data_IF_865990005225
#
_entry.id   IF_865990005225
#
_cell.length_a   1.000
_cell.length_b   1.000
_cell.length_c   1.000
_cell.angle_alpha   90.00
_cell.angle_beta   90.00
_cell.angle_gamma   90.00
#
_symmetry.space_group_name_H-M   'P 1'
#
loop_
_entity.id
_entity.type
_entity.pdbx_description
1 polymer ?
#
# COMPACT_ATOMS: atom_id res chain seq x y z
N UNK A 1 -11.91 6.14 8.79
CA UNK A 1 -10.25 4.91 9.01
C UNK A 1 -11.08 4.33 10.28
N UNK A 2 -11.80 5.18 11.41
CA UNK A 2 -12.34 4.37 12.93
C UNK A 2 -13.76 4.17 12.91
N UNK A 3 -14.50 4.55 11.66
CA UNK A 3 -16.16 3.98 12.22
C UNK A 3 -15.73 2.47 11.04
N UNK A 4 -16.40 1.71 12.09
CA UNK A 4 -16.89 0.35 11.84
C UNK A 4 -17.83 -0.35 10.90
N UNK A 5 -18.96 1.05 11.27
CA UNK A 5 -19.99 0.70 10.47
C UNK A 5 -20.26 1.52 8.84
N UNK A 6 -21.01 1.03 7.84
CA UNK A 6 -21.42 1.53 6.58
C UNK A 6 -22.02 2.55 6.41
N UNK A 7 -23.03 2.76 7.54
CA UNK A 7 -23.80 4.04 8.20
C UNK A 7 -23.63 5.28 8.33
N UNK A 8 -24.15 6.10 7.15
CA UNK A 8 -23.87 7.44 6.81
C UNK A 8 -23.89 8.32 8.18
N UNK A 9 -24.61 7.97 8.53
CA UNK A 9 -25.20 8.75 9.61
C UNK A 9 -24.72 8.43 11.94
N UNK A 10 -23.65 7.36 11.13
CA UNK A 10 -22.81 6.55 12.68
C UNK A 10 -21.70 7.87 12.80
N UNK A 11 -21.67 8.34 14.37
CA UNK A 11 -20.68 9.60 14.17
C UNK A 11 -18.65 9.26 14.03
N UNK A 12 -18.64 9.78 12.87
CA UNK A 12 -17.03 10.14 12.71
C UNK A 12 -16.39 10.79 13.19
N UNK A 13 -15.71 11.49 13.36
CA UNK A 13 -14.47 12.46 13.21
C UNK A 13 -15.48 13.75 14.10
N UNK A 14 -14.13 14.25 15.09
CA UNK A 14 -14.49 15.65 15.44
C UNK A 14 -14.19 16.50 14.22
N UNK A 15 -14.92 17.37 13.88
CA UNK A 15 -13.77 18.19 12.39
C UNK A 15 -14.03 19.44 13.05
N UNK A 16 -12.57 19.34 12.91
CA UNK A 16 -11.53 20.92 13.66
C UNK A 16 -11.37 21.53 12.15
N UNK A 17 -11.98 23.00 12.07
CA UNK A 17 -11.46 23.26 10.54
C UNK A 17 -10.73 24.42 10.58
N UNK A 18 -10.39 25.25 11.89
CA UNK A 18 -9.87 26.28 12.48
C UNK A 18 -9.31 25.65 13.71
N UNK A 19 -8.15 26.51 13.59
CA UNK A 19 -6.93 26.74 15.05
C UNK A 19 -7.36 27.73 15.85
N UNK A 20 -7.98 27.07 16.99
CA UNK A 20 -8.18 27.87 18.06
C UNK A 20 -7.79 26.58 19.16
N UNK A 21 -6.53 27.37 20.55
CA UNK A 21 -6.05 26.74 21.44
C UNK A 21 -7.24 26.03 22.70
N UNK A 22 -8.31 27.38 22.58
CA UNK A 22 -9.53 27.54 23.42
C UNK A 22 -11.08 26.91 23.35
N UNK A 23 -10.52 26.27 21.72
CA UNK A 23 -12.07 25.51 21.47
C UNK A 23 -12.11 24.10 21.83
N UNK A 24 -13.36 24.16 22.45
CA UNK A 24 -13.42 22.74 23.04
C UNK A 24 -14.28 22.17 21.68
N UNK A 25 -13.89 21.40 21.50
CA UNK A 25 -14.90 20.36 20.18
C UNK A 25 -16.12 19.72 20.96
N UNK A 26 -16.93 20.05 20.59
CA UNK A 26 -18.50 20.01 21.26
C UNK A 26 -18.89 18.60 20.39
N UNK A 27 -18.07 18.03 19.79
CA UNK A 27 -18.99 16.51 19.28
C UNK A 27 -18.35 15.47 18.03
N UNK A 28 -18.80 14.88 17.98
CA UNK A 28 -18.06 13.61 16.47
C UNK A 28 -19.11 14.35 15.09
N UNK A 29 -18.87 14.55 14.14
CA UNK A 29 -19.49 14.83 12.75
C UNK A 29 -19.89 13.90 12.20
N UNK A 30 -21.03 13.06 11.81
CA UNK A 30 -21.49 12.11 10.94
C UNK A 30 -20.34 11.86 10.52
N UNK A 31 -20.34 10.63 9.86
CA UNK A 31 -19.40 9.91 8.12
C UNK A 31 -19.57 10.58 7.30
N UNK A 32 -21.07 10.96 6.86
CA UNK A 32 -21.38 12.00 5.84
C UNK A 32 -20.64 13.14 5.46
N UNK A 33 -20.67 13.87 6.89
CA UNK A 33 -19.97 15.31 7.16
C UNK A 33 -18.70 14.96 6.75
N UNK A 34 -18.04 14.17 7.16
CA UNK A 34 -16.48 14.14 7.25
C UNK A 34 -16.11 13.69 5.95
N UNK A 35 -17.09 12.46 5.03
CA UNK A 35 -16.69 12.46 3.52
C UNK A 35 -16.94 13.58 2.83
N UNK A 36 -17.64 14.74 2.89
CA UNK A 36 -18.18 15.59 2.47
C UNK A 36 -16.69 16.78 2.36
N UNK A 37 -16.56 17.02 3.52
CA UNK A 37 -15.35 17.75 3.95
C UNK A 37 -14.04 17.87 3.32
N UNK A 38 -13.64 15.84 3.36
CA UNK A 38 -12.16 15.29 2.26
C UNK A 38 -12.73 15.42 0.88
N UNK A 39 -13.97 15.58 0.33
CA UNK A 39 -14.18 15.78 -1.40
C UNK A 39 -14.33 16.99 -1.53
N UNK A 40 -14.60 18.31 -0.69
CA UNK A 40 -14.43 19.22 -0.71
C UNK A 40 -13.51 19.68 -0.79
N UNK A 41 -12.27 19.64 0.23
CA UNK A 41 -11.11 19.51 0.08
C UNK A 41 -9.93 19.47 -1.01
N UNK A 42 -10.49 17.75 -1.20
CA UNK A 42 -10.04 16.77 -2.58
C UNK A 42 -10.43 17.96 -3.71
N UNK A 43 -11.31 18.65 -3.68
CA UNK A 43 -11.38 19.34 -5.08
C UNK A 43 -11.57 20.32 -5.72
N UNK A 44 -10.76 21.50 -4.19
CA UNK A 44 -10.62 22.28 -3.99
C UNK A 44 -8.90 22.23 -4.50
N UNK A 45 -8.47 21.80 -3.67
CA UNK A 45 -6.92 21.15 -3.89
C UNK A 45 -6.77 20.75 -5.52
N UNK A 46 -7.11 19.89 -6.01
CA UNK A 46 -6.96 19.36 -7.56
C UNK A 46 -7.19 21.34 -8.14
N UNK A 47 -7.89 21.87 -8.13
CA UNK A 47 -8.33 23.36 -8.41
C UNK A 47 -7.29 23.90 -8.04
N UNK A 48 -6.73 24.35 -7.50
CA UNK A 48 -5.40 25.21 -6.90
C UNK A 48 -4.26 24.88 -7.16
N UNK A 49 -4.21 23.28 -7.23
CA UNK A 49 -2.85 22.99 -8.16
C UNK A 49 -2.24 23.22 -9.15
N UNK A 50 -3.76 22.88 -9.97
CA UNK A 50 -3.52 23.06 -11.20
C UNK A 50 -3.84 24.35 -11.72
N UNK A 51 -4.29 25.75 -11.39
CA UNK A 51 -3.82 26.95 -11.42
C UNK A 51 -2.79 27.57 -11.01
N UNK A 52 -2.23 26.64 -10.08
CA UNK A 52 -0.42 26.57 -10.20
C UNK A 52 0.46 26.15 -10.89
N UNK A 53 0.04 25.60 -11.70
CA UNK A 53 0.70 24.92 -12.58
C UNK A 53 1.47 23.40 -12.01
N UNK A 54 0.62 22.99 -11.02
CA UNK A 54 1.46 21.37 -10.14
C UNK A 54 0.36 20.47 -10.39
N UNK A 55 0.27 20.41 -11.63
CA UNK A 55 -0.69 18.84 -12.26
C UNK A 55 -0.09 18.16 -12.13
N UNK A 56 1.30 17.71 -12.36
CA UNK A 56 1.72 16.30 -11.41
C UNK A 56 2.67 15.91 -12.87
N UNK A 57 3.93 15.53 -12.22
CA UNK A 57 4.78 14.39 -12.96
C UNK A 57 5.07 13.29 -11.79
N UNK A 58 5.85 12.43 -12.77
CA UNK A 58 6.21 11.08 -12.23
C UNK A 58 7.39 11.53 -11.16
N UNK A 59 7.07 10.61 -9.89
CA UNK A 59 7.87 11.18 -8.85
C UNK A 59 8.17 12.32 -8.06
N UNK A 60 6.84 12.57 -8.15
CA UNK A 60 6.83 14.23 -7.34
C UNK A 60 7.02 13.97 -6.01
N UNK A 61 8.04 14.73 -5.83
CA UNK A 61 8.29 15.14 -4.42
C UNK A 61 6.96 16.08 -3.20
N UNK A 62 6.65 16.61 -4.12
CA UNK A 62 5.79 17.73 -3.88
C UNK A 62 4.33 17.48 -4.14
N UNK A 63 3.13 17.84 -3.20
CA UNK A 63 1.89 17.43 -3.46
C UNK A 63 1.49 17.97 -4.91
N UNK A 64 0.48 17.49 -5.61
CA UNK A 64 0.09 17.93 -6.96
C UNK A 64 -1.46 17.71 -7.15
N UNK A 65 -1.66 18.61 -8.47
CA UNK A 65 -3.20 17.85 -8.61
C UNK A 65 -3.28 16.47 -8.92
N UNK A 66 -2.51 15.86 -9.46
CA UNK A 66 -2.86 14.51 -9.71
C UNK A 66 -2.66 13.61 -8.34
N UNK A 67 -1.89 14.06 -7.16
CA UNK A 67 -1.85 13.36 -6.22
C UNK A 67 -3.24 13.58 -5.60
N UNK A 68 -4.07 14.62 -4.92
CA UNK A 68 -4.80 14.82 -4.72
C UNK A 68 -6.42 13.92 -5.53
N UNK A 69 -5.81 13.57 -6.78
CA UNK A 69 -7.02 12.97 -7.97
C UNK A 69 -6.60 11.63 -7.42
N UNK A 70 -6.05 10.69 -7.35
CA UNK A 70 -5.15 9.44 -6.05
C UNK A 70 -5.92 9.35 -5.01
N UNK A 71 -5.29 10.26 -3.95
CA UNK A 71 -6.46 10.50 -3.12
C UNK A 71 -8.02 10.08 -2.67
N UNK A 72 -8.19 11.14 -3.96
CA UNK A 72 -9.92 11.12 -4.02
C UNK A 72 -10.03 9.60 -4.76
N UNK A 73 -9.63 8.91 -5.66
CA UNK A 73 -9.73 7.60 -5.69
C UNK A 73 -9.99 6.77 -4.52
N UNK A 74 -8.63 6.97 -4.03
CA UNK A 74 -8.48 5.82 -3.01
C UNK A 74 -9.85 5.84 -1.44
N UNK A 75 -10.38 7.62 -1.26
CA UNK A 75 -10.99 7.89 -0.67
C UNK A 75 -12.44 7.19 -0.78
N UNK A 76 -12.89 7.20 -2.36
CA UNK A 76 -14.51 6.85 -2.78
C UNK A 76 -14.01 5.25 -2.75
N UNK A 77 -13.12 5.07 -2.65
CA UNK A 77 -13.48 3.37 -3.00
C UNK A 77 -13.08 2.83 -1.47
N UNK A 78 -13.03 3.79 -0.65
CA UNK A 78 -12.96 2.98 0.55
C UNK A 78 -14.50 3.68 1.25
N UNK A 79 -14.87 4.60 0.82
CA UNK A 79 -16.36 5.21 1.04
C UNK A 79 -17.29 4.15 0.32
N UNK A 80 -17.31 3.06 -0.56
CA UNK A 80 -17.57 2.13 -1.79
C UNK A 80 -18.52 2.87 -2.33
N UNK A 81 -18.40 4.31 -2.77
CA UNK A 81 -18.89 5.06 -3.82
C UNK A 81 -17.82 4.74 -5.09
N UNK A 82 -18.46 3.48 -5.91
CA UNK A 82 -17.64 3.02 -6.86
C UNK A 82 -17.36 3.37 -7.98
N UNK A 83 -18.30 4.15 -8.56
CA UNK A 83 -18.80 4.92 -9.94
C UNK A 83 -17.87 6.22 -9.08
N UNK A 84 -17.63 7.13 -8.16
CA UNK A 84 -16.53 8.27 -8.25
C UNK A 84 -15.08 7.61 -8.47
N UNK A 85 -15.02 6.35 -7.86
CA UNK A 85 -13.28 5.95 -7.50
C UNK A 85 -12.89 5.07 -9.00
N UNK A 86 -13.66 5.04 -9.69
CA UNK A 86 -13.36 4.59 -11.22
C UNK A 86 -13.18 5.92 -12.01
N UNK A 87 -13.82 6.71 -12.11
CA UNK A 87 -13.59 7.78 -12.69
C UNK A 87 -12.80 8.64 -12.26
N UNK A 88 -12.20 8.39 -10.93
CA UNK A 88 -10.55 9.32 -10.57
C UNK A 88 -9.73 8.56 -10.59
N UNK A 89 -9.67 6.83 -10.43
CA UNK A 89 -8.91 6.24 -11.14
C UNK A 89 -8.26 6.11 -12.78
N UNK A 90 -9.39 6.31 -13.48
CA UNK A 90 -9.23 6.59 -14.84
C UNK A 90 -8.56 7.72 -15.37
N UNK A 91 -9.13 8.55 -14.80
CA UNK A 91 -8.76 9.94 -14.99
C UNK A 91 -6.65 10.50 -15.15
N UNK A 92 -6.60 9.23 -14.26
CA UNK A 92 -4.89 9.39 -13.98
C UNK A 92 -4.71 8.08 -15.18
N UNK A 93 -5.37 6.86 -15.17
CA UNK A 93 -4.79 5.91 -16.33
C UNK A 93 -5.13 6.42 -17.89
N UNK A 94 -5.75 6.84 -18.00
CA UNK A 94 -6.13 7.29 -19.81
C UNK A 94 -5.33 8.67 -19.91
N UNK A 95 -4.36 9.10 -18.55
CA UNK A 95 -4.16 10.61 -19.01
C UNK A 95 -2.70 10.03 -19.33
N UNK A 96 -2.18 9.31 -19.43
CA UNK A 96 -0.86 8.81 -20.15
C UNK A 96 0.34 9.44 -19.60
N UNK A 97 0.55 9.76 -18.62
CA UNK A 97 1.50 10.55 -17.38
C UNK A 97 2.32 9.75 -17.15
N UNK A 98 1.68 8.70 -16.15
CA UNK A 98 2.13 7.76 -15.29
C UNK A 98 1.90 5.79 -16.44
N UNK A 99 2.97 5.38 -15.93
CA UNK A 99 2.97 3.86 -16.62
C UNK A 99 3.30 3.05 -15.96
N UNK A 100 2.70 2.04 -16.27
CA UNK A 100 3.38 0.62 -15.29
C UNK A 100 4.91 0.62 -15.32
N UNK A 101 5.91 0.04 -14.83
CA UNK A 101 6.82 -0.50 -14.81
C UNK A 101 7.20 -1.98 -14.62
N UNK A 102 7.21 -2.28 -16.32
CA UNK A 102 7.83 -3.52 -17.05
C UNK A 102 9.12 -4.38 -16.56
N UNK A 103 9.99 -3.26 -16.62
CA UNK A 103 11.19 -4.30 -16.50
C UNK A 103 11.65 -4.29 -14.98
N UNK A 104 11.81 -5.94 -14.64
CA UNK A 104 12.02 -6.06 -12.91
C UNK A 104 12.73 -5.39 -12.12
N UNK A 105 14.44 -5.14 -13.29
CA UNK A 105 15.47 -4.57 -12.98
C UNK A 105 15.02 -3.12 -12.17
N UNK A 106 14.19 -2.03 -13.10
CA UNK A 106 13.52 -0.55 -13.03
C UNK A 106 12.76 -0.61 -11.90
N UNK A 107 11.62 -1.67 -11.64
CA UNK A 107 10.87 -1.51 -10.41
C UNK A 107 11.59 -2.32 -9.31
N UNK A 108 12.59 -2.81 -8.99
CA UNK A 108 13.61 -3.24 -7.86
C UNK A 108 14.45 -1.96 -7.79
N UNK A 109 14.78 -1.24 -8.52
CA UNK A 109 15.33 0.06 -8.66
C UNK A 109 14.68 1.43 -7.71
N UNK A 110 12.91 1.66 -7.90
CA UNK A 110 12.16 2.03 -7.51
C UNK A 110 12.09 1.94 -6.00
N UNK A 111 11.89 0.72 -5.73
CA UNK A 111 11.86 -0.25 -4.64
C UNK A 111 13.18 0.01 -3.28
N UNK A 112 13.93 -1.00 -3.64
CA UNK A 112 15.08 -0.71 -3.11
C UNK A 112 16.16 0.80 -3.08
N UNK A 113 16.59 1.69 -3.95
CA UNK A 113 17.11 2.71 -3.97
C UNK A 113 16.13 4.03 -4.06
N UNK A 114 14.95 3.92 -4.30
CA UNK A 114 14.14 5.01 -4.39
C UNK A 114 14.17 6.03 -5.87
N UNK A 115 14.70 5.20 -6.42
CA UNK A 115 14.77 5.80 -8.21
C UNK A 115 13.77 6.48 -8.77
N UNK A 116 14.21 6.86 -9.45
CA UNK A 116 12.69 7.93 -9.84
C UNK A 116 11.88 6.75 -11.22
N UNK A 117 10.27 6.72 -11.27
CA UNK A 117 9.65 6.06 -12.16
C UNK A 117 8.88 6.48 -12.41
N UNK A 118 8.29 6.52 -13.53
CA UNK A 118 6.80 6.50 -14.28
C UNK A 118 5.80 5.88 -13.63
N UNK A 119 5.97 5.04 -12.86
CA UNK A 119 5.03 4.53 -11.78
C UNK A 119 4.41 5.49 -10.84
N UNK A 120 5.60 6.59 -10.11
CA UNK A 120 5.38 6.76 -8.96
C UNK A 120 4.38 8.14 -9.11
N UNK A 121 3.20 8.36 -8.81
CA UNK A 121 2.71 9.46 -8.68
C UNK A 121 2.92 10.80 -7.61
N UNK A 122 3.40 10.31 -6.32
CA UNK A 122 4.14 11.04 -5.32
C UNK A 122 4.79 9.79 -4.68
N UNK A 123 6.28 10.50 -4.39
CA UNK A 123 7.03 9.86 -3.59
C UNK A 123 7.47 10.87 -2.48
N UNK A 124 7.63 10.89 -1.05
CA UNK A 124 7.65 11.58 0.22
C UNK A 124 9.28 11.81 -0.08
N UNK A 125 9.84 13.15 0.21
CA UNK A 125 11.03 13.77 -0.36
C UNK A 125 11.65 13.61 1.68
N UNK A 126 12.78 12.66 1.45
CA UNK A 126 13.31 12.56 2.82
C UNK A 126 15.06 12.62 2.45
N UNK A 127 15.80 13.38 3.01
CA UNK A 127 17.45 13.52 3.03
C UNK A 127 17.81 13.05 4.98
N UNK A 128 19.11 12.57 4.36
CA UNK A 128 19.98 12.89 5.88
C UNK A 128 20.65 13.93 6.07
N UNK A 129 21.12 14.22 7.23
CA UNK A 129 21.26 13.73 8.40
C UNK A 129 19.92 13.69 9.05
N UNK A 130 18.56 15.05 8.74
CA UNK A 130 17.76 16.00 9.23
C UNK A 130 16.36 15.86 9.21
N UNK A 131 15.98 14.18 7.92
CA UNK A 131 14.83 13.84 7.83
C UNK A 131 14.83 12.36 8.32
N UNK A 132 16.07 11.93 8.82
CA UNK A 132 16.04 10.14 8.37
C UNK A 132 16.92 10.30 10.08
N UNK A 133 16.06 9.16 10.71
CA UNK A 133 17.07 9.05 12.34
C UNK A 133 17.94 8.34 12.04
N UNK A 134 18.88 7.91 13.52
CA UNK A 134 20.42 7.74 12.60
C UNK A 134 20.02 5.81 12.98
N UNK A 135 19.26 5.41 13.79
CA UNK A 135 18.72 4.01 14.08
C UNK A 135 17.27 3.83 14.05
N UNK A 136 16.44 3.22 12.58
CA UNK A 136 15.65 2.92 11.86
C UNK A 136 15.17 1.52 11.80
N UNK A 137 14.35 1.24 11.79
CA UNK A 137 13.73 -0.70 11.37
C UNK A 137 12.28 -0.49 11.33
N UNK A 138 12.19 -0.75 10.38
CA UNK A 138 10.75 -0.73 9.95
C UNK A 138 10.09 -2.24 10.17
N UNK A 139 11.21 -3.02 9.80
CA UNK A 139 11.07 -4.73 9.24
C UNK A 139 11.65 -4.89 10.30
N UNK A 140 13.29 -5.13 10.17
CA UNK A 140 14.46 -5.77 10.65
C UNK A 140 14.98 -4.78 11.18
N UNK A 141 16.19 -4.79 12.37
CA UNK A 141 17.61 -4.65 11.99
C UNK A 141 18.47 -5.54 11.78
N UNK A 142 19.66 -5.25 11.40
CA UNK A 142 20.98 -5.77 10.82
C UNK A 142 21.84 -5.92 11.89
N UNK A 143 22.42 -6.36 12.47
CA UNK A 143 23.68 -6.76 12.95
C UNK A 143 24.65 -7.02 12.66
N UNK A 144 25.93 -5.93 11.88
CA UNK A 144 27.06 -5.62 11.64
C UNK A 144 28.35 -6.93 11.91
N UNK A 145 28.36 -6.80 13.26
CA UNK A 145 29.56 -8.20 14.01
C UNK A 145 28.78 -9.11 13.76
N UNK A 146 27.74 -9.86 14.00
CA UNK A 146 27.35 -10.98 13.65
C UNK A 146 26.85 -11.84 12.02
N UNK A 147 27.01 -10.37 11.53
CA UNK A 147 26.37 -10.70 9.88
C UNK A 147 24.75 -11.53 9.74
N UNK A 148 23.82 -10.52 10.61
CA UNK A 148 23.01 -11.60 11.08
C UNK A 148 21.09 -10.42 10.85
N UNK A 149 20.33 -10.79 10.26
CA UNK A 149 18.91 -9.88 10.57
C UNK A 149 18.59 -9.94 11.54
N UNK A 150 18.03 -9.30 12.35
CA UNK A 150 16.98 -9.40 13.27
C UNK A 150 15.56 -8.89 13.19
N UNK A 151 14.74 -9.69 12.99
CA UNK A 151 13.39 -9.62 12.05
C UNK A 151 12.36 -9.36 13.35
N UNK A 152 11.78 -7.87 13.28
CA UNK A 152 10.55 -8.29 14.16
C UNK A 152 8.90 -8.86 13.42
N UNK A 153 8.87 -8.71 11.80
CA UNK A 153 8.21 -9.33 11.05
C UNK A 153 8.46 -9.97 10.32
N UNK A 154 7.88 -11.01 10.26
CA UNK A 154 8.08 -12.24 9.03
C UNK A 154 6.89 -12.18 7.91
N UNK A 155 7.19 -12.65 6.47
CA UNK A 155 6.04 -12.61 5.54
C UNK A 155 5.69 -13.89 5.67
N UNK A 156 4.47 -14.64 6.37
CA UNK A 156 3.86 -15.65 6.33
C UNK A 156 3.39 -16.17 4.65
N UNK A 157 3.80 -17.22 4.91
CA UNK A 157 4.00 -18.31 4.14
C UNK A 157 2.91 -18.12 2.84
N UNK A 158 1.55 -17.90 3.54
CA UNK A 158 0.68 -17.72 2.06
C UNK A 158 0.59 -17.10 1.29
N UNK A 159 1.18 -15.71 1.86
CA UNK A 159 1.74 -14.31 1.55
C UNK A 159 2.89 -14.29 0.45
N UNK A 160 3.59 -15.52 0.47
CA UNK A 160 4.72 -15.67 -0.23
C UNK A 160 3.94 -16.74 -1.92
N UNK A 161 3.46 -17.47 -1.08
CA UNK A 161 3.08 -18.67 -2.01
C UNK A 161 1.78 -17.71 -3.47
N UNK A 162 1.41 -16.34 -3.24
CA UNK A 162 0.43 -15.70 -3.72
C UNK A 162 1.21 -15.62 -5.20
N UNK A 163 2.86 -15.65 -5.17
CA UNK A 163 3.52 -15.16 -6.06
C UNK A 163 3.88 -16.31 -7.04
N UNK A 164 3.49 -16.67 -8.66
CA UNK A 164 4.33 -17.33 -8.86
C UNK A 164 5.66 -17.18 -9.58
N UNK A 165 6.15 -18.39 -10.24
CA UNK A 165 7.49 -18.20 -11.05
C UNK A 165 7.64 -16.99 -11.46
N UNK A 166 6.72 -16.70 -12.59
CA UNK A 166 7.11 -15.82 -13.75
C UNK A 166 6.54 -14.43 -13.14
N UNK A 167 6.31 -14.27 -12.05
CA UNK A 167 6.18 -12.93 -10.69
C UNK A 167 7.43 -12.25 -10.74
N UNK A 168 7.84 -11.37 -11.22
CA UNK A 168 9.04 -10.87 -10.97
C UNK A 168 8.93 -10.04 -9.61
N UNK A 169 8.00 -10.34 -9.22
CA UNK A 169 7.94 -9.30 -7.48
C UNK A 169 8.51 -10.07 -6.68
N UNK A 170 7.99 -10.91 -6.82
CA UNK A 170 8.74 -12.01 -5.49
C UNK A 170 10.44 -12.02 -5.25
N UNK A 171 10.84 -11.54 -5.89
CA UNK A 171 12.63 -11.66 -5.90
C UNK A 171 12.51 -10.09 -5.91
N UNK A 172 11.72 -8.95 -5.91
CA UNK A 172 11.85 -7.45 -5.17
C UNK A 172 11.47 -7.49 -4.18
N UNK A 173 10.36 -8.53 -3.78
CA UNK A 173 9.51 -7.84 -2.37
C UNK A 173 9.94 -8.91 -1.17
N UNK A 174 10.58 -9.92 -1.03
CA UNK A 174 11.21 -11.21 -0.21
C UNK A 174 12.51 -10.71 -0.82
N UNK A 175 13.40 -10.85 0.52
CA UNK A 175 15.02 -11.32 0.50
C UNK A 175 14.71 -12.91 1.14
N UNK A 176 15.88 -13.84 0.71
CA UNK A 176 16.24 -14.91 1.52
C UNK A 176 17.65 -14.18 2.82
N UNK A 177 17.27 -14.16 4.15
CA UNK A 177 18.27 -14.11 5.04
C UNK A 177 18.67 -15.27 5.80
N UNK A 178 19.54 -14.86 6.55
CA UNK A 178 19.83 -15.22 7.66
C UNK A 178 20.02 -14.62 8.70
N UNK A 179 18.77 -14.71 9.30
CA UNK A 179 18.25 -14.78 10.55
C UNK A 179 18.60 -14.96 12.11
N UNK A 180 18.92 -14.15 13.01
CA UNK A 180 18.97 -14.31 14.49
C UNK A 180 17.88 -14.70 15.49
N UNK A 181 17.48 -16.05 15.92
CA UNK A 181 16.86 -16.37 16.99
C UNK A 181 16.97 -17.29 17.95
N UNK A 182 15.80 -18.20 18.60
CA UNK A 182 15.54 -19.07 19.48
C UNK A 182 16.58 -20.32 18.88
N UNK A 183 17.52 -20.68 19.53
CA UNK A 183 18.07 -22.20 18.74
C UNK A 183 18.78 -22.20 17.62
N UNK A 184 18.93 -21.08 16.92
CA UNK A 184 20.30 -21.25 15.65
C UNK A 184 19.78 -19.87 14.79
N UNK A 185 20.43 -20.11 13.66
CA UNK A 185 20.35 -19.58 12.33
C UNK A 185 19.37 -20.36 11.35
N UNK A 186 18.56 -19.56 10.85
CA UNK A 186 17.61 -19.84 9.95
C UNK A 186 17.53 -18.98 9.06
N UNK A 187 17.77 -19.80 7.84
CA UNK A 187 17.52 -18.84 6.49
C UNK A 187 15.98 -19.02 6.04
N UNK A 188 15.52 -17.82 6.54
CA UNK A 188 13.65 -17.33 5.90
C UNK A 188 14.04 -16.48 5.23
N UNK A 189 12.37 -15.97 4.49
CA UNK A 189 12.01 -14.68 3.31
C UNK A 189 11.89 -13.62 4.46
N UNK A 190 12.63 -12.78 4.32
CA UNK A 190 12.13 -11.02 5.14
C UNK A 190 11.75 -10.46 3.88
N UNK A 191 10.97 -9.21 4.55
CA UNK A 191 9.89 -8.17 3.85
C UNK A 191 11.38 -7.71 2.82
N UNK A 192 11.67 -7.80 1.93
CA UNK A 192 12.92 -6.83 0.92
C UNK A 192 12.22 -6.10 0.18
N UNK A 193 11.25 -5.46 0.13
CA UNK A 193 10.72 -4.59 -0.29
C UNK A 193 11.22 -3.17 -0.23
N UNK A 194 11.74 -2.99 1.23
CA UNK A 194 12.09 -1.52 2.00
C UNK A 194 13.63 -2.09 2.31
N UNK A 195 14.75 -2.27 1.78
CA UNK A 195 16.23 -2.32 2.43
C UNK A 195 16.53 -1.44 2.73
N UNK A 196 15.77 -0.05 2.74
CA UNK A 196 16.86 1.34 2.90
C UNK A 196 17.47 1.74 2.22
N UNK A 197 17.37 2.85 0.95
CA UNK A 197 17.47 3.65 0.17
C UNK A 197 19.20 4.00 0.59
N UNK A 198 20.57 3.90 -0.01
CA UNK A 198 21.62 3.98 0.26
C UNK A 198 22.00 5.30 0.40
N UNK A 199 21.51 6.34 0.08
CA UNK A 199 21.74 7.31 0.20
C UNK A 199 20.71 7.96 1.67
N UNK A 200 19.70 7.28 2.33
CA UNK A 200 19.09 7.37 3.73
C UNK A 200 20.14 6.39 4.81
N UNK A 201 21.01 5.77 4.83
CA UNK A 201 22.13 5.16 5.24
C UNK A 201 22.82 5.72 5.68
N UNK A 202 23.25 5.51 7.14
CA UNK A 202 24.43 5.84 8.28
C UNK A 202 25.39 5.64 7.65
N UNK A 203 25.52 4.23 7.01
CA UNK A 203 26.54 3.37 6.55
C UNK A 203 26.08 2.32 5.18
N UNK A 204 26.13 2.88 4.04
CA UNK A 204 25.95 2.47 2.93
C UNK A 204 25.91 1.05 2.97
N UNK A 205 26.82 -0.13 3.35
CA UNK A 205 26.92 -1.30 3.83
C UNK A 205 25.77 -1.74 4.71
N UNK A 206 25.43 -0.77 5.78
CA UNK A 206 24.42 -1.69 6.38
C UNK A 206 22.90 -1.23 6.04
N UNK A 207 21.89 -2.64 5.67
CA UNK A 207 20.81 -2.19 5.82
C UNK A 207 20.29 -1.46 6.64
N UNK A 208 18.98 -0.67 6.51
CA UNK A 208 18.28 -0.09 7.55
C UNK A 208 17.06 0.11 7.89
N UNK A 209 16.32 -0.72 6.43
CA UNK A 209 14.95 -0.45 6.35
C UNK A 209 13.82 0.75 6.04
N UNK A 210 14.78 2.14 5.87
CA UNK A 210 14.62 3.36 5.60
C UNK A 210 14.97 3.54 3.90
N UNK A 211 13.14 3.54 3.77
CA UNK A 211 13.39 4.52 2.02
C UNK A 211 11.77 5.28 2.33
N UNK A 212 11.99 6.56 1.36
CA UNK A 212 10.98 7.56 0.93
C UNK A 212 10.20 6.31 0.81
N UNK A 213 8.55 7.03 1.36
CA UNK A 213 7.33 6.31 1.26
C UNK A 213 6.89 6.70 -0.21
N UNK A 214 6.30 5.86 -0.87
CA UNK A 214 5.33 5.87 -2.00
C UNK A 214 3.91 6.22 -1.71
N UNK A 215 4.01 7.16 -1.27
CA UNK A 215 2.31 7.43 -1.57
C UNK A 215 0.95 7.11 -1.89
N UNK A 216 1.44 7.40 -3.70
CA UNK A 216 0.91 7.06 -4.54
C UNK A 216 1.59 7.09 -5.63
N UNK A 217 1.06 4.93 -6.51
CA UNK A 217 1.44 4.78 -7.17
C UNK A 217 0.33 4.85 -8.53
N UNK A 218 0.10 4.66 -9.67
CA UNK A 218 -0.57 4.22 -10.93
C UNK A 218 -0.66 2.61 -10.42
N UNK A 219 -0.35 1.90 -10.17
CA UNK A 219 -0.64 0.55 -9.96
C UNK A 219 -1.82 0.06 -9.32
N UNK A 220 -1.78 1.09 -7.94
CA UNK A 220 -3.12 1.41 -7.51
C UNK A 220 -4.30 1.84 -8.13
N UNK A 221 -3.73 2.71 -9.35
CA UNK A 221 -5.47 3.53 -9.41
C UNK A 221 -6.09 2.04 -10.52
N UNK A 222 -4.84 0.95 -10.86
CA UNK A 222 -5.18 -0.28 -11.51
C UNK A 222 -6.09 -0.79 -11.02
N UNK A 223 -5.84 -1.14 -9.57
CA UNK A 223 -6.46 -1.82 -8.95
C UNK A 223 -7.82 -1.41 -8.18
N UNK A 224 -7.52 -0.06 -7.65
CA UNK A 224 -8.92 0.94 -7.62
C UNK A 224 -9.84 0.41 -8.85
N UNK A 225 -9.61 0.77 -9.88
CA UNK A 225 -10.39 0.78 -11.18
C UNK A 225 -10.83 -0.98 -11.75
N UNK A 226 -10.18 -1.61 -11.18
CA UNK A 226 -10.64 -3.63 -11.42
C UNK A 226 -11.51 -3.44 -10.62
N UNK A 227 -11.93 -2.86 -9.43
CA UNK A 227 -12.28 -3.54 -8.39
C UNK A 227 -13.51 -2.79 -8.23
N UNK A 228 -14.04 -1.30 -8.81
CA UNK A 228 -15.01 -0.69 -8.91
C UNK A 228 -15.79 -0.80 -10.06
N UNK A 229 -15.17 -1.57 -11.25
CA UNK A 229 -15.75 -2.16 -12.12
C UNK A 229 -16.40 -2.81 -11.98
N UNK A 230 -16.10 -3.88 -11.53
CA UNK A 230 -16.30 -4.99 -11.26
C UNK A 230 -17.55 -5.25 -10.19
N UNK A 231 -17.51 -4.15 -9.08
CA UNK A 231 -18.69 -3.90 -8.07
C UNK A 231 -19.67 -3.34 -8.65
N UNK A 232 -19.95 -2.65 -10.10
CA UNK A 232 -20.52 -2.04 -10.86
C UNK A 232 -20.99 -3.19 -11.90
N UNK A 233 -20.82 -4.24 -11.76
CA UNK A 233 -20.78 -5.37 -13.03
C UNK A 233 -20.32 -5.31 -14.37
N UNK A 234 -19.19 -4.09 -14.38
CA UNK A 234 -18.71 -4.38 -15.51
C UNK A 234 -17.14 -5.07 -15.67
N UNK A 235 -17.76 -6.83 -15.45
CA UNK A 235 -16.71 -7.31 -15.85
C UNK A 235 -15.35 -7.50 -16.66
N UNK A 236 -15.97 -6.79 -17.57
CA UNK A 236 -15.11 -7.10 -19.14
C UNK A 236 -14.28 -5.81 -18.58
N UNK A 237 -14.28 -4.65 -18.56
CA UNK A 237 -12.87 -3.22 -17.58
C UNK A 237 -12.61 -3.65 -16.43
N UNK A 238 -13.49 -4.03 -15.38
CA UNK A 238 -12.84 -5.10 -14.57
C UNK A 238 -11.17 -5.87 -15.07
N UNK A 239 -11.65 -6.78 -15.94
CA UNK A 239 -10.72 -8.10 -16.43
C UNK A 239 -9.37 -6.96 -16.89
N UNK A 240 -9.65 -6.11 -17.85
CA UNK A 240 -9.17 -5.40 -18.74
C UNK A 240 -7.85 -4.81 -17.86
N UNK A 241 -8.48 -3.56 -17.02
CA UNK A 241 -7.48 -2.98 -15.42
C UNK A 241 -6.88 -4.28 -15.34
N UNK A 242 -7.27 -5.14 -14.52
CA UNK A 242 -6.51 -5.95 -13.85
C UNK A 242 -5.35 -6.53 -14.60
N UNK A 243 -5.37 -7.00 -15.75
CA UNK A 243 -4.94 -7.56 -16.55
C UNK A 243 -3.52 -6.66 -17.29
N UNK A 244 -3.76 -5.27 -17.37
CA UNK A 244 -3.01 -4.19 -17.62
C UNK A 244 -2.06 -4.26 -16.87
N UNK A 245 -2.47 -4.35 -15.40
CA UNK A 245 -1.17 -4.86 -14.43
C UNK A 245 -0.59 -6.13 -14.17
N UNK A 246 -1.61 -7.07 -13.97
CA UNK A 246 -0.38 -8.60 -14.23
C UNK A 246 0.27 -8.84 -15.54
N UNK A 247 0.35 -8.34 -16.64
CA UNK A 247 1.03 -8.40 -17.42
C UNK A 247 2.31 -7.67 -17.25
N UNK A 248 2.17 -6.53 -17.18
CA UNK A 248 3.25 -5.54 -16.63
C UNK A 248 4.22 -6.36 -15.67
N UNK A 249 3.55 -7.42 -14.76
CA UNK A 249 4.30 -8.11 -13.82
C UNK A 249 5.19 -9.33 -14.29
N UNK A 250 4.52 -9.89 -15.16
CA UNK A 250 5.74 -10.69 -15.59
C UNK A 250 3.79 -12.29 -16.03
N UNK A 251 2.88 -11.55 -15.70
CA UNK A 251 1.80 -12.57 -14.99
C UNK A 251 1.38 -13.19 -16.52
N UNK A 252 0.66 -14.37 -16.66
CA UNK A 252 -0.65 -14.04 -18.01
C UNK A 252 -1.84 -13.44 -17.47
N UNK A 253 -2.34 -12.68 -18.48
CA UNK A 253 -3.95 -12.52 -18.64
C UNK A 253 -4.73 -13.32 -17.48
N UNK A 254 -6.05 -12.96 -17.07
CA UNK A 254 -6.66 -13.30 -16.63
C UNK A 254 -7.83 -14.33 -17.05
N UNK A 255 -8.53 -14.98 -17.04
CA UNK A 255 -9.79 -14.81 -18.00
C UNK A 255 -10.78 -15.14 -17.17
N UNK A 256 -10.75 -15.63 -15.97
CA UNK A 256 -12.04 -15.77 -14.86
C UNK A 256 -12.82 -14.63 -14.73
N UNK A 257 -14.19 -15.08 -14.26
CA UNK A 257 -15.09 -14.57 -14.62
C UNK A 257 -15.85 -14.84 -13.14
N UNK A 258 -17.13 -13.75 -12.68
CA UNK A 258 -17.79 -13.76 -11.41
C UNK A 258 -17.07 -13.86 -9.98
N UNK A 259 -17.34 -14.67 -9.21
CA UNK A 259 -16.77 -14.69 -8.25
C UNK A 259 -14.88 -15.00 -8.38
N UNK A 260 -15.07 -15.57 -9.42
CA UNK A 260 -13.30 -16.44 -9.67
C UNK A 260 -12.38 -14.87 -9.66
N UNK A 261 -12.85 -14.35 -10.35
CA UNK A 261 -12.50 -12.76 -11.47
C UNK A 261 -12.42 -12.19 -9.91
N UNK A 262 -13.23 -12.21 -8.98
CA UNK A 262 -13.22 -11.30 -7.33
C UNK A 262 -11.93 -11.77 -6.70
N UNK A 263 -11.90 -13.18 -6.70
CA UNK A 263 -11.10 -13.75 -5.64
C UNK A 263 -9.69 -13.29 -6.34
N UNK A 264 -9.61 -12.92 -7.73
CA UNK A 264 -8.37 -12.70 -8.40
C UNK A 264 -7.95 -11.23 -8.50
N UNK A 265 -9.19 -10.32 -8.33
CA UNK A 265 -9.05 -9.00 -8.14
C UNK A 265 -8.17 -9.11 -6.60
N UNK A 266 -8.72 -9.59 -5.71
CA UNK A 266 -8.52 -9.56 -4.11
C UNK A 266 -6.67 -9.92 -4.07
N UNK A 267 -6.66 -10.89 -4.75
CA UNK A 267 -5.32 -11.70 -4.90
C UNK A 267 -4.18 -10.78 -4.95
N UNK A 268 -4.59 -10.04 -6.54
CA UNK A 268 -3.53 -9.48 -7.16
C UNK A 268 -3.63 -7.90 -6.41
N UNK A 269 -4.44 -7.79 -5.96
CA UNK A 269 -4.37 -6.28 -4.97
C UNK A 269 -3.40 -6.40 -3.57
N UNK A 270 -3.34 -8.10 -2.99
CA UNK A 270 -2.46 -8.51 -1.65
C UNK A 270 -1.59 -8.56 -2.53
N UNK A 271 -1.53 -8.98 -3.29
CA UNK A 271 0.43 -9.10 -4.24
C UNK A 271 1.06 -7.75 -4.42
N UNK A 272 0.34 -6.85 -4.62
CA UNK A 272 0.81 -5.48 -5.41
C UNK A 272 1.08 -4.57 -4.16
N UNK A 273 0.34 -4.46 -3.29
CA UNK A 273 0.34 -3.36 -2.37
C UNK A 273 0.70 -4.57 -0.87
N UNK A 274 1.17 -5.52 -0.95
CA UNK A 274 2.41 -5.72 0.11
C UNK A 274 2.92 -5.08 0.73
N UNK A 275 2.90 -5.26 1.88
CA UNK A 275 3.58 -4.46 3.21
C UNK A 275 3.73 -2.70 3.18
N UNK A 276 2.45 -2.52 2.12
CA UNK A 276 2.14 -0.80 1.83
C UNK A 276 0.97 -0.48 2.92
N UNK A 277 0.38 -1.08 3.90
CA UNK A 277 -0.60 -0.75 4.71
C UNK A 277 -2.12 -0.37 4.23
N UNK A 278 -2.10 -1.73 2.76
CA UNK A 278 -4.14 -1.38 2.68
C UNK A 278 -4.40 -2.62 3.18
N UNK A 279 -3.91 -3.78 3.52
CA UNK A 279 -4.64 -5.29 3.46
C UNK A 279 -5.83 -5.18 4.81
N UNK A 280 -5.81 -4.52 5.98
CA UNK A 280 -6.39 -4.23 7.09
C UNK A 280 -7.59 -3.53 6.55
N UNK A 281 -7.24 -2.61 5.94
CA UNK A 281 -8.41 -1.59 5.09
C UNK A 281 -9.37 -2.02 4.08
N UNK A 282 -8.45 -3.03 3.03
CA UNK A 282 -8.94 -3.60 2.31
C UNK A 282 -9.78 -5.03 2.79
N UNK A 283 -9.54 -5.98 3.67
CA UNK A 283 -10.72 -6.50 4.57
C UNK A 283 -12.01 -5.89 5.18
N UNK A 284 -11.48 -4.86 5.97
CA UNK A 284 -12.39 -4.12 6.34
C UNK A 284 -13.78 -3.81 5.56
N UNK A 285 -13.41 -3.20 4.20
CA UNK A 285 -14.39 -3.02 2.92
C UNK A 285 -14.54 -3.84 2.90
N UNK A 286 -14.60 -4.65 2.52
CA UNK A 286 -14.95 -5.87 1.96
C UNK A 286 -15.87 -6.72 2.82
N UNK A 287 -15.53 -6.66 3.63
CA UNK A 287 -16.19 -7.33 5.56
C UNK A 287 -15.84 -9.01 5.71
N UNK A 288 -14.59 -8.55 4.50
CA UNK A 288 -13.92 -10.07 5.06
C UNK A 288 -12.99 -10.51 6.22
N UNK A 289 -12.89 -11.47 7.30
CA UNK A 289 -12.15 -11.33 8.54
C UNK A 289 -10.89 -11.56 8.30
N UNK A 290 -9.97 -11.20 9.57
CA UNK A 290 -8.60 -11.23 9.82
C UNK A 290 -8.68 -12.68 10.09
N UNK A 291 -8.03 -13.59 9.37
CA UNK A 291 -7.48 -14.80 9.59
C UNK A 291 -6.17 -14.82 9.78
N UNK A 292 -5.28 -15.38 10.82
CA UNK A 292 -4.36 -15.61 11.18
C UNK A 292 -3.41 -16.60 10.63
N UNK A 293 -2.75 -16.98 9.54
CA UNK A 293 -2.72 -18.09 8.99
C UNK A 293 -1.16 -18.31 9.47
N UNK A 294 -0.47 -19.94 9.06
CA UNK A 294 0.78 -20.36 9.36
C UNK A 294 2.12 -19.02 9.17
N UNK A 295 2.71 -18.90 9.84
CA UNK A 295 4.39 -18.65 8.98
C UNK A 295 4.88 -19.26 8.80
N UNK A 296 5.95 -18.48 7.71
CA UNK A 296 6.78 -19.86 7.36
C UNK A 296 7.60 -20.84 8.13
N UNK A 297 8.07 -21.41 7.50
CA UNK A 297 8.50 -22.78 8.06
C UNK A 297 10.53 -21.79 8.74
N UNK A 298 10.25 -22.45 9.96
CA UNK A 298 11.78 -21.93 10.69
C UNK A 298 11.97 -20.56 11.00
N UNK A 299 10.47 -19.79 10.73
CA UNK A 299 10.21 -18.21 11.39
C UNK A 299 9.95 -18.43 12.85
N UNK A 300 10.20 -17.38 13.83
CA UNK A 300 10.04 -17.62 15.23
C UNK A 300 8.36 -17.02 15.07
N UNK A 301 7.77 -18.11 15.93
CA UNK A 301 6.33 -17.27 16.46
C UNK A 301 6.46 -17.48 17.93
N UNK A 302 5.75 -15.91 18.61
CA UNK A 302 5.65 -16.07 19.83
C UNK A 302 4.16 -16.86 20.17
N UNK A 303 3.84 -17.38 19.33
CA UNK A 303 2.69 -17.96 20.06
C UNK A 303 2.47 -19.29 20.46
N UNK A 304 3.32 -20.12 19.86
CA UNK A 304 3.52 -21.03 20.43
C UNK A 304 3.81 -21.41 22.10
N UNK A 305 3.41 -20.50 22.49
CA UNK A 305 3.25 -20.04 23.97
C UNK A 305 2.13 -19.72 24.91
N UNK A 306 1.27 -18.93 24.01
CA UNK A 306 0.01 -18.17 24.35
C UNK A 306 -1.07 -19.11 23.80
N UNK A 307 -1.61 -20.42 24.85
CA UNK A 307 -2.81 -21.05 24.45
C UNK A 307 -3.96 -19.84 24.51
N UNK A 308 -4.21 -18.98 23.62
CA UNK A 308 -5.12 -17.80 23.42
C UNK A 308 -5.74 -18.06 21.88
N UNK A 309 -7.10 -19.31 22.03
CA UNK A 309 -7.89 -19.19 20.81
C UNK A 309 -7.82 -17.46 20.20
N UNK A 310 -7.11 -17.79 18.64
CA UNK A 310 -7.14 -16.62 18.02
C UNK A 310 -8.46 -16.37 17.36
N UNK A 311 -9.37 -15.75 17.82
CA UNK A 311 -10.57 -15.17 17.53
C UNK A 311 -11.33 -14.17 18.44
N UNK A 312 -11.34 -14.48 19.33
CA UNK A 312 -12.00 -13.91 20.84
C UNK A 312 -12.08 -12.59 21.14
N UNK A 313 -10.88 -12.07 20.76
CA UNK A 313 -10.98 -10.25 21.10
C UNK A 313 -10.65 -9.18 19.95
N UNK A 314 -12.10 -9.08 18.97
CA UNK A 314 -12.51 -8.10 18.00
C UNK A 314 -13.57 -8.01 17.22
N UNK A 315 -14.11 -8.07 18.93
CA UNK A 315 -16.14 -7.71 18.42
C UNK A 315 -16.13 -6.53 18.60
#
# INVERSE_FOLDING_TARGET
>A
LFCRTKNPSTPGLALVTSYDPAQRVSGRASQKEVYDLIFSDLRESETLLRGLGLDGKPSSSVVTADAAVALRARANLTKLDYSSAKEAADQLITGGKYVLESDASKLKKMWHDDAVSGELIMMSFAKRPVEVPNSNSLFYAYSSANKLYIADWYPPQWVIDLYDAADFRAGIYFDEQKVSGRGGKSKIKLIGKYPGAVDLRSDASVPNATNRPKLFRIAEQYLIAAEAYFKLGDEAKAKDRLNELRIKRGLAATTESGDALWQEIKSERTRELAYEGFRLRDLRRWGDPVVRKAAQPGAFTYVDNMADPVGSRHE
#
